data_IF_217107629217
#
_entry.id   IF_217107629217
#
_cell.length_a   1.000
_cell.length_b   1.000
_cell.length_c   1.000
_cell.angle_alpha   90.00
_cell.angle_beta   90.00
_cell.angle_gamma   90.00
#
_symmetry.space_group_name_H-M   'P 1'
#
loop_
_entity.id
_entity.type
_entity.pdbx_description
1 polymer ?
#
# COMPACT_ATOMS: atom_id res chain seq x y z
N UNK A 1 13.18 5.85 -13.24
CA UNK A 1 12.81 5.71 -11.76
C UNK A 1 11.46 5.90 -11.54
N UNK A 2 10.40 6.62 -11.72
CA UNK A 2 9.26 6.90 -11.17
C UNK A 2 8.27 5.23 -12.32
N UNK A 3 8.51 5.47 -13.23
CA UNK A 3 7.90 4.07 -13.90
C UNK A 3 7.84 2.86 -13.32
N UNK A 4 9.28 2.89 -13.15
CA UNK A 4 9.57 1.48 -12.40
C UNK A 4 9.47 1.28 -10.55
N UNK A 5 8.94 2.42 -10.03
CA UNK A 5 8.38 2.39 -8.69
C UNK A 5 7.10 1.85 -9.19
N UNK A 6 6.58 2.56 -10.05
CA UNK A 6 4.41 2.09 -10.40
C UNK A 6 4.70 0.44 -10.80
N UNK A 7 6.02 -0.16 -11.33
CA UNK A 7 5.87 -1.37 -11.71
C UNK A 7 5.87 -1.93 -10.80
N UNK A 8 6.78 -2.05 -10.02
CA UNK A 8 6.99 -2.37 -8.78
C UNK A 8 6.03 -2.56 -7.69
N UNK A 9 5.55 -1.63 -7.36
CA UNK A 9 4.27 -1.76 -6.89
C UNK A 9 3.03 -2.55 -7.55
N UNK A 10 2.81 -2.31 -8.56
CA UNK A 10 1.97 -3.36 -9.22
C UNK A 10 2.17 -5.10 -9.22
N UNK A 11 3.69 -5.25 -9.66
CA UNK A 11 3.74 -6.74 -8.98
C UNK A 11 3.67 -6.77 -7.71
N UNK A 12 3.79 -6.26 -7.25
CA UNK A 12 3.59 -6.66 -5.43
C UNK A 12 2.37 -7.07 -4.88
N UNK A 13 1.52 -5.88 -4.96
CA UNK A 13 -0.19 -5.45 -5.33
C UNK A 13 -1.02 -6.80 -6.13
N UNK A 14 -0.19 -7.11 -6.92
CA UNK A 14 -0.98 -8.63 -7.43
C UNK A 14 -0.58 -10.05 -6.71
N UNK A 15 0.59 -10.20 -6.46
CA UNK A 15 1.12 -10.85 -5.66
C UNK A 15 0.77 -11.13 -3.60
N UNK A 16 0.87 -10.47 -3.41
CA UNK A 16 0.01 -9.96 -2.07
C UNK A 16 -1.28 -9.37 -1.75
N UNK A 17 -2.05 -10.34 -1.20
CA UNK A 17 -3.62 -9.82 -1.10
C UNK A 17 -3.94 -8.90 0.06
N UNK A 18 -3.35 -8.44 0.62
CA UNK A 18 -3.14 -7.26 1.85
C UNK A 18 -1.89 -6.53 1.55
N UNK A 19 -2.61 -4.93 1.40
CA UNK A 19 -1.62 -3.95 0.85
C UNK A 19 -0.75 -2.61 2.17
N UNK A 20 0.32 -2.74 2.56
CA UNK A 20 0.60 -2.28 3.63
C UNK A 20 1.20 -1.56 3.10
N UNK A 21 1.72 -0.03 3.04
CA UNK A 21 2.54 1.06 2.08
C UNK A 21 3.78 1.14 3.18
N UNK A 22 4.09 0.92 4.37
CA UNK A 22 5.31 0.47 4.81
C UNK A 22 5.89 -0.73 3.95
N UNK A 23 5.09 -1.99 4.19
CA UNK A 23 5.64 -3.07 3.22
C UNK A 23 6.02 -2.74 1.79
N UNK A 24 5.45 -1.92 1.26
CA UNK A 24 6.01 -1.49 -0.18
C UNK A 24 7.22 -0.65 -0.09
N UNK A 25 7.47 0.26 0.72
CA UNK A 25 8.52 1.32 1.49
C UNK A 25 9.70 0.24 1.17
N UNK A 26 9.61 -0.55 2.19
CA UNK A 26 10.44 -1.59 1.91
C UNK A 26 10.70 -2.25 1.20
N UNK A 27 10.26 -2.90 0.15
CA UNK A 27 10.31 -3.63 -0.68
C UNK A 27 10.90 -2.90 -1.75
N UNK A 28 10.47 -1.76 -1.99
CA UNK A 28 11.32 -0.89 -3.03
C UNK A 28 12.04 -0.27 -2.83
N UNK A 29 12.72 0.02 -1.53
CA UNK A 29 13.72 0.55 -0.77
C UNK A 29 13.64 1.78 -1.00
N UNK A 30 12.41 2.59 -0.52
CA UNK A 30 11.79 4.41 -1.30
C UNK A 30 11.59 4.35 0.26
N UNK A 31 11.17 6.02 0.27
CA UNK A 31 10.54 6.73 1.18
C UNK A 31 9.00 6.59 1.36
N UNK A 32 8.81 6.30 2.69
CA UNK A 32 7.18 5.82 3.24
C UNK A 32 6.02 7.09 1.97
N UNK A 33 6.58 8.19 1.98
CA UNK A 33 6.03 9.71 1.57
C UNK A 33 5.69 9.52 -0.20
N UNK A 34 6.80 8.64 -0.85
CA UNK A 34 6.79 8.59 -2.41
C UNK A 34 5.78 7.52 -2.56
N UNK A 35 6.09 5.88 -1.95
CA UNK A 35 5.35 5.10 -2.27
C UNK A 35 3.75 5.44 -2.00
N UNK A 36 3.74 6.63 -0.66
CA UNK A 36 2.32 6.84 -0.89
C UNK A 36 1.51 7.64 -1.68
N UNK A 37 2.39 8.38 -2.56
CA UNK A 37 2.04 9.46 -3.14
C UNK A 37 1.82 8.51 -4.66
N UNK A 38 2.48 7.68 -4.71
CA UNK A 38 2.19 6.65 -5.79
C UNK A 38 1.72 5.78 -5.98
N UNK A 39 1.09 5.20 -5.01
CA UNK A 39 -0.08 4.62 -4.44
C UNK A 39 -1.54 5.34 -4.60
N UNK A 40 -1.58 6.11 -4.43
CA UNK A 40 -2.68 7.04 -4.25
C UNK A 40 -2.75 7.50 -6.12
N UNK A 41 -2.10 8.07 -6.58
CA UNK A 41 -2.04 8.35 -8.09
C UNK A 41 -2.48 6.80 -8.68
N UNK A 42 -1.79 5.90 -8.97
CA UNK A 42 -1.82 4.20 -9.13
C UNK A 42 -3.86 3.91 -9.09
N UNK A 43 -4.27 4.20 -7.66
CA UNK A 43 -5.79 4.12 -7.12
C UNK A 43 -6.48 5.23 -8.13
N UNK A 44 -5.86 6.18 -8.14
CA UNK A 44 -7.01 7.51 -8.81
C UNK A 44 -7.37 6.79 -10.64
N UNK A 45 -5.99 6.11 -11.00
CA UNK A 45 -5.89 5.71 -12.57
C UNK A 45 -6.41 4.35 -12.49
N UNK A 46 -7.16 3.92 -11.65
CA UNK A 46 -7.75 2.48 -10.83
C UNK A 46 -7.38 1.33 -11.25
N UNK A 47 -5.69 1.13 -11.29
CA UNK A 47 -4.95 0.21 -11.38
C UNK A 47 -5.03 -0.50 -10.22
N UNK A 48 -5.05 -0.04 -9.34
CA UNK A 48 -5.00 -0.89 -7.72
C UNK A 48 -6.08 -0.60 -7.17
N UNK A 49 -6.69 -1.75 -6.75
CA UNK A 49 -8.20 -1.62 -5.47
C UNK A 49 -8.03 -0.93 -4.60
N UNK A 50 -8.96 -0.19 -4.09
CA UNK A 50 -8.83 0.30 -3.01
C UNK A 50 -9.49 -0.56 -2.02
N UNK A 51 -8.55 -1.23 -1.50
CA UNK A 51 -8.73 -2.05 -0.37
C UNK A 51 -7.74 -1.55 0.89
N UNK A 52 -8.23 -0.22 1.52
CA UNK A 52 -8.08 -0.05 2.57
C UNK A 52 -8.73 -1.43 3.57
N UNK A 53 -7.59 -2.04 4.11
CA UNK A 53 -7.66 -2.80 4.94
C UNK A 53 -6.99 -2.54 6.15
N UNK A 54 -7.11 -1.16 6.15
CA UNK A 54 -6.41 -0.47 7.28
C UNK A 54 -7.36 -1.25 8.62
N UNK A 55 -7.22 -1.89 9.14
CA UNK A 55 -7.56 -2.66 10.08
C UNK A 55 -7.53 -1.55 11.29
N UNK A 56 -8.34 -0.57 11.32
CA UNK A 56 -8.11 -0.12 12.51
C UNK A 56 -9.16 -0.50 13.31
N UNK A 57 -9.09 -1.43 13.66
CA UNK A 57 -9.08 -2.53 14.89
C UNK A 57 -9.20 -1.68 16.14
N UNK A 58 -10.06 -0.56 16.48
CA UNK A 58 -9.78 -0.12 17.79
C UNK A 58 -9.65 -1.92 19.33
N UNK A 59 -8.97 -1.78 19.82
CA UNK A 59 -8.70 -2.29 20.34
C UNK A 59 -10.00 -2.37 21.80
N UNK A 60 -11.25 -3.02 21.68
CA UNK A 60 -12.21 -3.01 22.35
C UNK A 60 -11.63 -3.67 23.59
N UNK A 61 -10.68 -2.68 24.62
CA UNK A 61 -10.39 -3.20 25.96
C UNK A 61 -10.98 -4.28 26.91
N UNK A 62 -11.13 -5.06 26.84
CA UNK A 62 -11.91 -6.19 28.12
C UNK A 62 -12.26 -5.21 29.40
N UNK A 63 -13.49 -4.84 29.49
CA UNK A 63 -14.21 -4.45 30.47
C UNK A 63 -15.38 -5.00 30.45
N UNK A 64 -15.91 -5.94 30.64
CA UNK A 64 -16.61 -6.21 31.99
C UNK A 64 -16.59 -8.14 32.47
#
# INVERSE_FOLDING_TARGET
MRIELKMNILDYVNSNENISITNLADYTNQEYLLVAAVVDELMDEGLIPFKSSVNNTPFHGKNR
#
